data_IF_972120152099
#
_entry.id   IF_972120152099
#
_cell.length_a   1.000
_cell.length_b   1.000
_cell.length_c   1.000
_cell.angle_alpha   90.00
_cell.angle_beta   90.00
_cell.angle_gamma   90.00
#
_symmetry.space_group_name_H-M   'P 1'
#
loop_
_entity.id
_entity.type
_entity.pdbx_description
1 polymer ?
#
# COMPACT_ATOMS: atom_id res chain seq x y z
N UNK A 1 3.25 4.05 -26.46
CA UNK A 1 3.17 3.54 -25.29
C UNK A 1 3.94 1.73 -25.72
N UNK A 2 4.66 1.49 -24.57
CA UNK A 2 5.16 0.17 -24.14
C UNK A 2 4.26 -0.94 -23.67
N UNK A 3 3.32 -1.53 -24.59
CA UNK A 3 2.39 -2.22 -23.92
C UNK A 3 2.84 -3.77 -23.06
N UNK A 4 3.79 -4.09 -23.21
CA UNK A 4 4.51 -4.42 -22.29
C UNK A 4 4.34 -4.80 -20.95
N UNK A 5 5.06 -3.37 -20.51
CA UNK A 5 5.17 -3.10 -19.09
C UNK A 5 3.79 -3.04 -18.62
N UNK A 6 3.38 -2.19 -19.00
CA UNK A 6 1.83 -2.21 -18.84
C UNK A 6 1.21 -3.58 -18.13
N UNK A 7 1.03 -4.54 -19.15
CA UNK A 7 0.37 -6.17 -19.00
C UNK A 7 1.25 -6.34 -17.78
N UNK A 8 2.63 -6.39 -17.36
CA UNK A 8 3.38 -6.78 -16.52
C UNK A 8 3.04 -6.34 -14.97
N UNK A 9 2.87 -5.17 -15.47
CA UNK A 9 2.15 -4.65 -13.94
C UNK A 9 0.57 -4.99 -13.46
N UNK A 10 -0.07 -4.92 -14.35
CA UNK A 10 -1.46 -5.18 -14.18
C UNK A 10 -1.41 -6.83 -13.91
N UNK A 11 -1.01 -7.60 -14.50
CA UNK A 11 -1.18 -9.35 -14.42
C UNK A 11 -0.90 -8.87 -12.37
N UNK A 12 0.45 -8.72 -12.35
CA UNK A 12 1.10 -8.40 -10.96
C UNK A 12 -0.26 -8.21 -10.01
N UNK A 13 -0.48 -7.24 -10.33
CA UNK A 13 -1.88 -5.66 -9.93
C UNK A 13 -3.02 -6.83 -9.57
N UNK A 14 -3.15 -7.95 -10.32
CA UNK A 14 -4.73 -8.87 -10.81
C UNK A 14 -4.13 -9.91 -10.22
N UNK A 15 -3.14 -10.82 -10.13
CA UNK A 15 -2.96 -11.82 -9.20
C UNK A 15 -2.41 -11.34 -7.51
N UNK A 16 -2.00 -10.14 -7.47
CA UNK A 16 -2.17 -10.32 -6.00
C UNK A 16 -3.33 -9.99 -5.29
N UNK A 17 -4.59 -9.41 -6.44
CA UNK A 17 -5.37 -8.86 -5.71
C UNK A 17 -6.48 -9.90 -5.69
N UNK A 18 -5.89 -10.80 -6.60
CA UNK A 18 -7.22 -11.90 -7.15
C UNK A 18 -6.37 -12.89 -5.77
N UNK A 19 -5.30 -13.34 -5.35
CA UNK A 19 -5.03 -13.72 -4.07
C UNK A 19 -5.37 -13.43 -2.83
N UNK A 20 -5.34 -11.79 -2.81
CA UNK A 20 -6.06 -11.08 -1.30
C UNK A 20 -8.07 -11.75 -1.30
N UNK A 21 -8.48 -12.05 -2.56
CA UNK A 21 -9.89 -12.05 -2.66
C UNK A 21 -9.94 -13.58 -2.33
N UNK A 22 -8.95 -14.48 -3.05
CA UNK A 22 -9.36 -15.96 -2.37
C UNK A 22 -8.77 -16.23 -1.19
N UNK A 23 -8.04 -15.70 -0.04
CA UNK A 23 -7.63 -15.63 0.82
C UNK A 23 -8.76 -15.31 1.79
N UNK A 24 -9.51 -14.21 1.59
CA UNK A 24 -11.05 -14.00 2.04
C UNK A 24 -11.94 -14.65 1.91
N UNK A 25 -12.30 -15.24 0.65
CA UNK A 25 -13.39 -15.53 0.01
C UNK A 25 -13.07 -16.90 0.44
N UNK A 26 -12.50 -18.00 0.46
CA UNK A 26 -12.00 -19.39 1.12
C UNK A 26 -12.16 -19.09 2.93
N UNK A 27 -13.44 -20.29 2.94
CA UNK A 27 -13.71 -20.30 3.90
C UNK A 27 -11.96 -21.06 5.08
N UNK A 28 -11.10 -20.26 5.25
CA UNK A 28 -9.83 -20.64 6.12
C UNK A 28 -10.55 -21.62 7.51
N UNK A 29 -11.73 -21.04 8.17
CA UNK A 29 -12.29 -22.68 9.00
C UNK A 29 -11.80 -24.12 8.38
N UNK A 30 -11.94 -24.42 7.60
CA UNK A 30 -11.81 -25.58 6.86
C UNK A 30 -10.48 -25.98 6.19
N UNK A 31 -9.36 -25.46 6.39
CA UNK A 31 -7.98 -25.54 6.09
C UNK A 31 -6.90 -24.80 7.38
N UNK A 32 -6.28 -25.76 7.88
CA UNK A 32 -5.78 -25.01 8.92
C UNK A 32 -4.30 -24.33 8.59
N UNK A 33 -4.10 -23.85 7.45
CA UNK A 33 -3.46 -23.17 6.96
C UNK A 33 -3.60 -21.26 7.16
N UNK A 34 -2.97 -20.80 8.21
CA UNK A 34 -3.12 -19.56 8.69
C UNK A 34 -3.23 -18.73 7.17
N UNK A 35 -3.85 -17.43 6.99
CA UNK A 35 -4.36 -16.59 6.18
C UNK A 35 -2.99 -16.22 5.69
N UNK A 36 -1.80 -16.00 6.23
CA UNK A 36 -1.01 -15.37 6.21
C UNK A 36 0.02 -16.12 5.54
N UNK A 37 -0.33 -17.41 5.51
CA UNK A 37 0.73 -18.22 4.11
C UNK A 37 0.37 -18.53 2.77
N UNK A 38 -0.40 -17.99 2.55
CA UNK A 38 -1.18 -17.43 1.20
C UNK A 38 -0.75 -16.45 0.45
N UNK A 39 -0.73 -15.35 1.83
CA UNK A 39 0.37 -14.13 1.15
C UNK A 39 1.66 -13.94 0.53
N UNK A 40 2.37 -15.31 1.27
CA UNK A 40 3.73 -15.42 0.97
C UNK A 40 4.16 -15.58 -0.89
N UNK A 41 3.68 -17.00 -1.36
CA UNK A 41 3.68 -17.27 -2.27
C UNK A 41 3.30 -16.10 -3.61
N UNK A 42 2.42 -15.35 -3.19
CA UNK A 42 1.59 -14.50 -4.36
C UNK A 42 2.80 -13.43 -4.43
N UNK A 43 3.73 -13.10 -3.09
CA UNK A 43 4.34 -11.73 -2.74
C UNK A 43 5.87 -12.27 -3.83
N UNK A 44 5.97 -13.50 -3.43
CA UNK A 44 7.06 -14.06 -4.21
C UNK A 44 6.75 -14.05 -5.47
N UNK A 45 5.70 -14.16 -6.46
CA UNK A 45 5.58 -13.98 -7.48
C UNK A 45 5.42 -13.00 -8.21
N UNK A 46 4.89 -11.88 -7.13
CA UNK A 46 4.76 -10.19 -7.43
C UNK A 46 6.23 -9.53 -7.71
N UNK A 47 7.36 -10.22 -6.52
CA UNK A 47 8.65 -9.95 -6.73
C UNK A 47 9.64 -10.39 -7.87
N UNK A 48 9.50 -11.59 -8.42
CA UNK A 48 9.60 -12.69 -9.10
C UNK A 48 9.66 -11.80 -10.33
N UNK A 49 7.96 -11.34 -10.53
CA UNK A 49 7.70 -11.34 -11.69
C UNK A 49 8.22 -9.58 -12.38
N UNK A 50 8.16 -8.66 -11.16
CA UNK A 50 8.66 -7.30 -11.09
C UNK A 50 10.42 -7.62 -11.25
N UNK A 51 11.11 -8.30 -10.69
CA UNK A 51 11.97 -8.77 -10.98
C UNK A 51 12.68 -8.96 -12.32
N UNK A 52 11.80 -10.11 -13.18
CA UNK A 52 12.20 -10.44 -14.41
C UNK A 52 11.75 -9.57 -15.37
N UNK A 53 11.21 -8.43 -15.14
CA UNK A 53 10.01 -7.50 -16.18
C UNK A 53 11.72 -6.40 -15.96
N UNK A 54 12.10 -6.23 -14.80
CA UNK A 54 13.11 -4.97 -15.14
C UNK A 54 14.30 -5.72 -15.44
N UNK A 55 14.85 -6.78 -15.32
CA UNK A 55 15.81 -8.01 -16.24
C UNK A 55 15.99 -8.02 -17.69
N UNK A 56 14.59 -8.15 -18.20
CA UNK A 56 14.14 -8.50 -19.25
C UNK A 56 13.97 -7.10 -19.96
N UNK A 57 14.15 -5.80 -19.63
CA UNK A 57 14.11 -4.69 -20.22
C UNK A 57 14.95 -4.41 -19.97
N UNK A 58 15.95 -4.63 -18.95
CA UNK A 58 17.69 -3.60 -19.31
C UNK A 58 17.99 -3.99 -20.25
N UNK A 59 17.76 -5.55 -20.89
CA UNK A 59 18.69 -5.92 -22.15
C UNK A 59 18.44 -5.01 -23.52
N UNK A 60 17.23 -4.60 -23.20
CA UNK A 60 16.35 -3.81 -24.76
C UNK A 60 17.04 -2.09 -24.19
N UNK A 61 17.93 -1.74 -24.90
CA UNK A 61 18.44 -0.26 -24.56
C UNK A 61 17.46 0.37 -25.62
N UNK A 62 16.49 1.44 -24.89
CA UNK A 62 16.27 2.29 -25.21
C UNK A 62 14.19 2.53 -24.56
N UNK A 63 13.83 2.54 -23.27
CA UNK A 63 12.53 3.22 -23.03
C UNK A 63 12.58 4.08 -21.77
N UNK A 64 11.56 5.03 -22.16
CA UNK A 64 11.34 5.89 -20.74
C UNK A 64 10.63 5.19 -19.66
N UNK A 65 10.23 4.00 -20.47
CA UNK A 65 8.82 3.32 -19.61
C UNK A 65 9.52 2.32 -18.46
N UNK A 66 10.64 2.35 -18.90
CA UNK A 66 11.83 1.22 -17.30
C UNK A 66 12.00 1.95 -16.63
N UNK A 67 12.64 3.53 -16.65
CA UNK A 67 13.10 3.88 -15.78
C UNK A 67 11.61 4.52 -14.48
N UNK A 68 10.27 4.61 -15.40
CA UNK A 68 9.44 4.59 -14.67
C UNK A 68 9.02 3.76 -13.43
N UNK A 69 9.03 2.12 -14.47
CA UNK A 69 8.98 1.16 -13.25
C UNK A 69 9.80 0.91 -12.08
N UNK A 70 11.34 1.43 -12.21
CA UNK A 70 12.23 1.21 -11.52
C UNK A 70 12.08 2.24 -10.16
N UNK A 71 11.60 3.74 -10.99
CA UNK A 71 11.45 5.12 -9.87
C UNK A 71 10.04 4.43 -9.09
N UNK A 72 9.00 4.14 -9.53
CA UNK A 72 8.08 3.26 -9.06
C UNK A 72 8.27 2.44 -7.65
N UNK A 73 9.27 1.80 -8.34
CA UNK A 73 9.38 0.55 -6.77
C UNK A 73 10.55 1.40 -5.63
N UNK A 74 11.40 2.24 -6.13
CA UNK A 74 11.79 2.90 -5.40
C UNK A 74 11.42 3.83 -4.42
N UNK A 75 10.14 4.26 -4.69
CA UNK A 75 8.97 5.06 -4.32
C UNK A 75 8.88 4.26 -3.60
N UNK A 76 8.06 3.49 -3.63
CA UNK A 76 6.85 1.89 -2.69
C UNK A 76 8.20 2.01 -1.45
N UNK A 77 9.16 1.49 -2.25
CA UNK A 77 9.90 1.21 -1.41
C UNK A 77 10.62 2.20 0.15
N UNK A 78 10.90 3.14 -0.54
CA UNK A 78 11.20 4.00 0.79
C UNK A 78 10.28 5.02 1.25
N UNK A 79 8.50 5.26 0.74
CA UNK A 79 7.80 5.67 1.60
C UNK A 79 7.29 4.54 2.66
N UNK A 80 7.85 3.00 2.18
CA UNK A 80 7.12 2.22 3.03
C UNK A 80 8.23 2.07 4.36
N UNK A 81 8.93 2.11 4.28
CA UNK A 81 10.72 1.84 5.13
C UNK A 81 10.33 3.15 6.06
N UNK A 82 9.93 4.53 5.62
CA UNK A 82 9.61 5.95 5.73
C UNK A 82 8.46 5.61 7.06
N UNK A 83 7.95 4.99 6.35
CA UNK A 83 6.24 4.58 7.48
C UNK A 83 6.24 4.01 8.44
N UNK A 84 7.14 2.67 8.27
CA UNK A 84 7.28 1.62 9.25
C UNK A 84 7.29 2.02 10.74
N UNK A 85 8.33 3.20 11.31
CA UNK A 85 8.35 3.96 12.28
C UNK A 85 7.50 4.21 13.21
N UNK A 86 6.53 5.10 12.04
CA UNK A 86 4.95 5.33 12.64
C UNK A 86 4.32 4.45 12.66
N UNK A 87 3.93 2.99 11.81
CA UNK A 87 3.44 2.04 11.97
C UNK A 87 3.38 1.10 13.50
N UNK A 88 5.24 1.45 13.88
CA UNK A 88 5.31 0.54 15.10
C UNK A 88 5.26 1.57 16.36
N UNK A 89 4.99 2.28 15.99
CA UNK A 89 4.56 3.78 17.67
C UNK A 89 2.98 3.40 17.64
N UNK A 90 2.56 3.18 16.46
CA UNK A 90 0.74 3.25 16.47
C UNK A 90 0.64 1.64 16.71
N UNK A 91 1.20 0.71 16.78
CA UNK A 91 0.84 -0.29 17.46
C UNK A 91 1.71 -0.73 18.77
N UNK A 92 2.41 -0.39 19.30
CA UNK A 92 3.23 -0.82 20.51
C UNK A 92 3.38 0.23 21.37
N UNK A 93 2.90 1.44 21.21
CA UNK A 93 3.04 2.74 21.82
C UNK A 93 1.81 3.30 22.36
N UNK A 94 0.75 3.29 21.26
CA UNK A 94 -0.71 3.64 21.16
C UNK A 94 -1.50 2.25 21.16
N UNK A 95 -1.26 1.56 20.94
CA UNK A 95 -1.78 0.14 20.46
C UNK A 95 -3.38 0.37 20.10
N UNK A 96 -3.16 1.26 18.84
CA UNK A 96 -4.17 1.44 17.91
C UNK A 96 -4.50 0.29 17.08
N UNK A 97 -3.77 -0.69 16.25
CA UNK A 97 -3.87 -1.68 15.83
C UNK A 97 -3.18 -2.76 16.75
N UNK A 98 -3.89 -3.87 16.72
CA UNK A 98 -2.76 -4.91 17.70
C UNK A 98 -2.88 -6.09 16.79
N UNK A 99 -2.09 -6.69 16.23
CA UNK A 99 -1.54 -7.54 15.51
C UNK A 99 -1.67 -8.77 15.64
N UNK A 100 -2.87 -9.30 15.59
CA UNK A 100 -3.58 -10.92 16.52
C UNK A 100 -2.47 -11.87 16.42
N UNK A 101 -1.31 -12.17 15.61
CA UNK A 101 -0.02 -12.80 15.37
C UNK A 101 0.90 -11.63 16.81
N UNK A 102 1.05 -12.51 18.16
CA UNK A 102 1.48 -12.36 19.32
C UNK A 102 3.25 -12.19 18.48
N UNK A 103 3.57 -12.11 17.45
CA UNK A 103 5.12 -12.22 16.78
C UNK A 103 5.22 -10.94 16.25
N UNK A 104 4.73 -10.29 16.10
CA UNK A 104 4.65 -8.70 15.52
C UNK A 104 6.49 -8.98 15.24
N UNK A 105 7.52 -8.81 16.63
CA UNK A 105 9.16 -8.82 16.39
C UNK A 105 9.38 -10.47 16.89
N UNK A 106 8.24 -11.79 17.06
CA UNK A 106 8.65 -12.82 17.69
C UNK A 106 9.24 -13.57 16.44
N UNK A 107 8.41 -13.13 15.57
CA UNK A 107 8.34 -14.48 14.26
C UNK A 107 8.81 -13.74 13.13
N UNK A 108 9.68 -13.07 12.45
CA UNK A 108 10.13 -12.26 11.57
C UNK A 108 9.21 -12.22 10.53
N UNK A 109 9.03 -13.74 10.14
CA UNK A 109 8.23 -14.02 8.56
C UNK A 109 6.82 -13.03 8.55
N UNK A 110 6.16 -13.00 9.72
CA UNK A 110 4.60 -12.36 9.33
C UNK A 110 4.74 -10.53 9.22
N UNK A 111 5.35 -9.84 9.90
CA UNK A 111 5.69 -8.40 9.30
C UNK A 111 6.09 -8.30 8.00
N UNK A 112 6.78 -8.97 7.74
CA UNK A 112 7.74 -9.44 6.15
C UNK A 112 6.62 -9.07 4.89
N UNK A 113 5.25 -9.88 4.85
CA UNK A 113 4.42 -10.43 4.28
C UNK A 113 3.59 -8.97 4.28
N UNK A 114 3.52 -8.41 5.14
CA UNK A 114 2.52 -6.93 5.58
C UNK A 114 3.68 -5.81 5.13
N UNK A 115 4.78 -5.77 5.15
CA UNK A 115 5.44 -4.59 4.50
C UNK A 115 5.73 -4.75 3.19
N UNK A 116 6.10 -5.85 2.26
CA UNK A 116 5.84 -6.25 1.26
C UNK A 116 4.76 -5.57 0.16
N UNK A 117 3.40 -6.26 1.17
CA UNK A 117 1.97 -5.77 0.23
C UNK A 117 2.08 -4.17 0.56
N UNK A 118 2.51 -3.61 1.48
CA UNK A 118 2.68 -2.04 1.51
C UNK A 118 3.24 -1.65 0.27
N UNK A 119 4.78 -2.08 0.27
CA UNK A 119 5.07 -1.75 -1.06
C UNK A 119 4.99 -1.67 -2.36
N UNK A 120 4.41 -3.10 -2.72
CA UNK A 120 3.36 -3.33 -3.58
C UNK A 120 2.40 -2.56 -3.82
N UNK A 121 1.63 -2.28 -2.71
CA UNK A 121 0.60 -0.98 -3.00
C UNK A 121 0.88 0.33 -3.64
N UNK A 122 1.44 0.41 -3.15
CA UNK A 122 2.30 2.26 -2.90
C UNK A 122 3.35 2.11 -4.28
N UNK A 123 3.56 1.47 -4.69
CA UNK A 123 4.44 1.21 -5.87
C UNK A 123 3.31 1.00 -7.35
N UNK A 124 2.39 0.37 -7.32
CA UNK A 124 1.08 0.27 -8.31
C UNK A 124 0.35 1.60 -8.10
N UNK A 125 0.03 2.29 -7.10
CA UNK A 125 -0.32 3.83 -6.97
C UNK A 125 0.39 4.82 -7.50
N UNK A 126 1.71 4.93 -7.74
CA UNK A 126 2.78 5.75 -8.38
C UNK A 126 2.79 5.30 -9.27
N UNK A 127 3.00 4.03 -9.94
CA UNK A 127 2.82 3.70 -11.60
C UNK A 127 1.79 3.86 -12.08
N UNK A 128 0.33 3.60 -11.76
CA UNK A 128 -0.62 4.60 -11.99
C UNK A 128 -0.62 5.87 -12.36
N UNK A 129 -0.46 6.87 -11.30
CA UNK A 129 -0.26 8.05 -11.52
C UNK A 129 0.50 8.64 -12.55
N UNK A 130 1.57 7.88 -12.92
CA UNK A 130 2.49 8.56 -13.58
C UNK A 130 2.08 8.23 -15.16
N UNK A 131 1.22 6.62 -15.41
CA UNK A 131 0.57 5.98 -16.61
C UNK A 131 -0.63 7.31 -16.94
N UNK A 132 -1.22 7.09 -15.83
CA UNK A 132 -2.33 8.53 -16.30
C UNK A 132 -1.97 10.06 -16.87
N UNK A 133 -0.31 10.42 -15.91
CA UNK A 133 0.17 11.91 -16.68
C UNK A 133 0.26 11.29 -18.44
N UNK A 134 0.74 10.06 -18.84
CA UNK A 134 1.49 9.81 -19.92
C UNK A 134 0.42 9.55 -20.92
N UNK A 135 -0.56 9.26 -20.31
CA UNK A 135 -1.94 9.55 -21.27
C UNK A 135 -2.98 11.00 -21.48
N UNK A 136 -1.89 11.94 -21.13
CA UNK A 136 -2.68 12.99 -21.07
C UNK A 136 -3.68 13.65 -19.98
N UNK A 137 -3.61 13.30 -18.39
CA UNK A 137 -4.58 13.70 -17.79
C UNK A 137 -3.53 14.75 -17.16
N UNK A 138 -4.31 15.83 -16.83
CA UNK A 138 -3.50 16.67 -15.71
C UNK A 138 -2.80 16.10 -14.55
N UNK A 139 -1.78 16.53 -14.04
CA UNK A 139 -1.34 15.88 -12.48
C UNK A 139 -2.22 15.96 -11.40
N UNK A 140 -3.42 16.64 -11.32
CA UNK A 140 -4.05 16.87 -9.94
C UNK A 140 -5.30 16.24 -10.56
N UNK A 141 -5.80 15.95 -11.73
CA UNK A 141 -6.70 14.76 -12.02
C UNK A 141 -6.17 13.20 -11.76
N UNK A 142 -5.09 13.22 -12.57
CA UNK A 142 -4.26 11.97 -11.79
C UNK A 142 -4.06 11.33 -10.91
N UNK A 143 -3.61 12.54 -10.06
CA UNK A 143 -3.48 12.31 -8.64
C UNK A 143 -4.89 12.34 -7.72
N UNK A 144 -6.23 12.58 -8.19
CA UNK A 144 -7.35 12.33 -7.80
C UNK A 144 -7.97 11.22 -7.51
N UNK A 145 -7.63 11.08 -8.88
CA UNK A 145 -8.38 9.37 -9.17
C UNK A 145 -7.05 8.70 -8.45
N UNK A 146 -6.14 8.49 -8.54
CA UNK A 146 -5.02 7.28 -7.79
C UNK A 146 -5.52 7.90 -6.30
N UNK A 147 -6.05 8.98 -5.62
CA UNK A 147 -6.61 9.13 -4.27
C UNK A 147 -7.53 8.44 -4.24
N UNK A 148 -8.77 8.50 -4.47
CA UNK A 148 -9.65 7.87 -4.66
C UNK A 148 -9.48 6.14 -4.58
N UNK A 149 -8.65 5.72 -5.96
CA UNK A 149 -8.56 4.19 -5.98
C UNK A 149 -7.52 3.75 -4.92
N UNK A 150 -6.86 5.13 -4.09
CA UNK A 150 -5.95 4.26 -2.90
C UNK A 150 -6.77 4.45 -1.82
N UNK A 151 -7.86 5.31 -1.51
CA UNK A 151 -8.68 5.14 -0.50
C UNK A 151 -9.59 3.64 -0.57
N UNK A 152 -10.23 3.39 -1.80
CA UNK A 152 -11.13 2.14 -1.92
C UNK A 152 -10.30 1.13 -1.78
N UNK A 153 -8.76 1.31 -2.18
CA UNK A 153 -8.02 -0.35 -2.15
C UNK A 153 -7.47 0.18 -0.62
N UNK A 154 -7.49 0.72 0.51
CA UNK A 154 -6.79 0.29 1.67
C UNK A 154 -8.55 -0.04 2.53
N UNK A 155 -9.50 0.18 2.01
CA UNK A 155 -10.31 -0.34 2.53
C UNK A 155 -10.64 -1.88 2.67
N UNK A 156 -10.53 -2.39 0.89
CA UNK A 156 -10.63 -3.78 0.78
C UNK A 156 -8.97 -4.60 1.21
N UNK A 157 -7.74 -3.71 1.19
CA UNK A 157 -6.88 -4.39 1.98
C UNK A 157 -7.16 -4.41 3.93
N UNK A 158 -7.48 -2.93 3.78
CA UNK A 158 -7.32 -3.68 5.65
C UNK A 158 -8.76 -4.37 5.92
N UNK A 159 -10.28 -4.53 5.30
CA UNK A 159 -11.43 -5.31 5.09
C UNK A 159 -10.65 -6.57 5.04
N UNK A 160 -10.17 -7.00 4.15
CA UNK A 160 -9.53 -8.52 3.72
C UNK A 160 -8.28 -9.02 5.15
N UNK A 161 -7.40 -8.07 5.40
CA UNK A 161 -6.70 -8.45 6.81
C UNK A 161 -7.39 -8.37 8.09
N UNK A 162 -8.94 -8.27 8.02
CA UNK A 162 -9.44 -8.40 9.52
C UNK A 162 -8.77 -9.89 10.37
N UNK A 163 -8.48 -10.37 9.64
CA UNK A 163 -7.84 -11.88 10.23
C UNK A 163 -6.27 -11.59 11.09
N UNK A 164 -5.63 -10.71 10.41
CA UNK A 164 -4.18 -10.13 10.61
C UNK A 164 -4.50 -9.24 11.47
N UNK A 165 -5.04 -8.12 11.97
CA UNK A 165 -5.21 -7.20 12.71
C UNK A 165 -6.04 -7.32 13.59
N UNK A 166 -6.54 -5.86 14.82
CA UNK A 166 -7.96 -5.61 15.04
C UNK A 166 -7.68 -4.36 15.20
N UNK A 167 -8.52 -3.94 15.23
CA UNK A 167 -8.56 -2.15 15.47
C UNK A 167 -8.72 -2.44 16.91
N UNK A 168 -7.83 -1.21 17.85
CA UNK A 168 -8.49 -1.55 19.62
C UNK A 168 -9.78 -1.23 19.68
N UNK A 169 -11.11 -1.45 20.01
CA UNK A 169 -12.08 -1.17 20.33
C UNK A 169 -12.05 -0.15 21.36
N UNK A 170 -11.59 -0.27 22.28
CA UNK A 170 -11.15 1.03 23.01
C UNK A 170 -10.33 2.46 22.96
N UNK A 171 -10.32 2.13 21.68
CA UNK A 171 -9.42 3.62 21.37
C UNK A 171 -10.50 4.29 20.03
N UNK A 172 -11.12 3.23 18.71
CA UNK A 172 -11.78 3.07 17.56
C UNK A 172 -13.17 2.90 17.83
N UNK A 173 -14.09 2.32 18.79
CA UNK A 173 -15.29 2.16 18.90
C UNK A 173 -16.36 3.44 18.87
N UNK A 174 -15.69 4.37 18.76
CA UNK A 174 -16.51 5.66 18.48
C UNK A 174 -16.42 6.48 17.36
N UNK A 175 -15.48 5.80 16.31
CA UNK A 175 -14.96 6.35 15.04
C UNK A 175 -15.89 5.40 14.18
N UNK A 176 -16.46 6.27 12.92
CA UNK A 176 -17.33 5.60 11.75
C UNK A 176 -16.15 4.53 11.05
N UNK A 177 -16.85 3.38 11.26
CA UNK A 177 -16.43 2.21 10.33
C UNK A 177 -17.16 2.31 8.97
N UNK A 178 -16.03 1.60 7.91
CA UNK A 178 -16.48 0.78 6.84
C UNK A 178 -16.57 -0.08 6.58
N UNK A 179 -17.09 -1.14 7.03
CA UNK A 179 -16.98 -2.60 7.08
C UNK A 179 -15.99 -2.68 8.74
N UNK A 180 -15.17 -3.40 8.40
CA UNK A 180 -14.24 -3.76 9.62
C UNK A 180 -12.71 -2.29 9.48
N UNK A 181 -13.31 -1.78 8.60
CA UNK A 181 -12.38 -0.67 8.53
C UNK A 181 -12.74 0.79 8.99
N UNK A 182 -11.30 1.40 10.06
CA UNK A 182 -12.32 3.01 10.47
C UNK A 182 -11.56 4.16 9.65
N UNK A 183 -12.79 4.76 9.23
CA UNK A 183 -12.96 5.50 8.45
C UNK A 183 -12.03 6.60 8.21
N UNK A 184 -11.33 6.87 9.15
CA UNK A 184 -9.65 7.73 9.01
C UNK A 184 -8.91 6.95 8.32
N UNK A 185 -8.94 5.56 7.64
CA UNK A 185 -8.03 5.04 7.56
C UNK A 185 -8.00 5.32 5.40
N UNK A 186 -9.22 4.85 5.14
CA UNK A 186 -9.20 5.59 3.36
C UNK A 186 -9.33 7.59 2.92
N UNK A 187 -9.16 7.68 4.53
CA UNK A 187 -9.50 9.44 4.74
C UNK A 187 -7.70 9.62 4.25
N UNK A 188 -6.54 8.64 5.07
CA UNK A 188 -5.04 9.20 5.05
C UNK A 188 -4.91 8.88 3.63
N UNK A 189 -5.13 7.40 3.11
CA UNK A 189 -4.90 7.52 1.94
C UNK A 189 -5.43 7.93 0.98
N UNK A 190 -6.28 8.58 0.84
CA UNK A 190 -6.98 9.57 -0.38
C UNK A 190 -6.02 11.19 0.27
N UNK A 191 -5.62 11.27 0.87
CA UNK A 191 -5.20 12.77 1.41
C UNK A 191 -3.58 12.63 0.71
N UNK A 192 -3.09 11.66 1.46
CA UNK A 192 -1.43 10.69 0.44
C UNK A 192 -1.46 11.27 -0.45
N UNK A 193 -2.20 10.51 -1.60
CA UNK A 193 -2.73 10.24 -2.61
C UNK A 193 -2.83 11.28 -3.87
N UNK A 194 -3.71 12.17 -3.47
CA UNK A 194 -4.06 13.40 -3.88
C UNK A 194 -2.66 14.43 -3.83
N UNK A 195 -1.76 14.23 -2.94
CA UNK A 195 -0.89 15.10 -2.59
C UNK A 195 0.56 14.42 -4.02
N UNK A 196 0.60 13.37 -4.61
CA UNK A 196 0.98 13.49 -5.58
C UNK A 196 2.19 13.93 -6.22
N UNK A 197 1.26 14.98 -6.74
CA UNK A 197 2.42 16.09 -7.96
C UNK A 197 3.05 17.09 -6.72
N UNK A 198 2.62 16.74 -5.58
CA UNK A 198 3.69 17.71 -4.23
C UNK A 198 5.14 17.02 -4.57
N UNK A 199 5.01 15.64 -4.18
CA UNK A 199 6.31 14.67 -4.33
C UNK A 199 7.24 14.89 -4.98
N UNK A 200 6.72 14.95 -6.47
CA UNK A 200 6.70 14.47 -7.48
C UNK A 200 7.72 16.30 -8.10
N UNK A 201 7.03 17.25 -7.33
CA UNK A 201 7.46 18.73 -7.30
C UNK A 201 9.05 18.83 -8.10
N UNK A 202 8.96 19.45 -9.71
CA UNK A 202 10.22 19.78 -9.79
C UNK A 202 11.40 18.69 -10.02
N UNK A 203 10.87 17.41 -10.74
CA UNK A 203 11.58 16.37 -11.30
C UNK A 203 12.65 16.06 -10.02
N UNK A 204 12.27 15.64 -8.30
CA UNK A 204 12.47 14.99 -7.32
C UNK A 204 12.57 13.89 -7.88
N UNK A 205 13.96 13.59 -7.41
CA UNK A 205 14.33 12.16 -7.08
C UNK A 205 13.07 10.70 -6.49
N UNK A 206 13.15 9.74 -6.96
CA UNK A 206 11.58 8.68 -6.36
C UNK A 206 12.15 8.44 -4.97
N UNK A 207 13.50 8.62 -4.99
CA UNK A 207 13.60 8.24 -3.66
C UNK A 207 12.86 9.15 -2.23
N UNK A 208 13.60 10.88 -2.58
CA UNK A 208 12.92 11.88 -1.81
C UNK A 208 11.38 11.85 -1.90
N UNK A 209 10.50 12.12 -3.18
CA UNK A 209 9.62 11.91 -3.19
C UNK A 209 8.57 10.97 -2.38
N UNK A 210 9.23 9.32 -1.90
CA UNK A 210 9.42 8.43 -1.36
C UNK A 210 9.08 9.02 -0.01
N UNK A 211 10.04 9.39 0.42
CA UNK A 211 10.69 9.86 1.81
C UNK A 211 9.96 10.33 2.26
N UNK A 212 9.02 11.53 1.25
CA UNK A 212 8.06 13.08 1.59
C UNK A 212 6.56 12.27 2.02
N UNK A 213 6.65 10.62 1.06
CA UNK A 213 4.93 10.54 1.20
C UNK A 213 4.81 9.36 2.58
N UNK A 214 5.73 8.77 2.68
CA UNK A 214 6.22 8.17 3.39
C UNK A 214 5.61 9.05 5.43
N UNK A 215 6.45 10.19 5.79
CA UNK A 215 6.22 10.67 6.28
C UNK A 215 4.70 11.81 6.44
N UNK A 216 4.30 12.15 5.07
CA UNK A 216 3.20 12.77 5.08
C UNK A 216 2.30 11.66 5.33
N UNK A 217 2.08 10.18 5.06
CA UNK A 217 1.49 9.28 5.46
C UNK A 217 1.11 9.25 6.82
N UNK A 218 2.32 8.85 7.66
CA UNK A 218 2.51 8.67 8.83
C UNK A 218 1.82 10.07 9.59
N UNK A 219 2.08 11.27 9.50
CA UNK A 219 1.57 12.83 9.91
C UNK A 219 -0.10 12.61 9.80
N UNK A 220 -0.51 12.49 8.53
CA UNK A 220 -2.03 12.24 7.79
C UNK A 220 -2.83 10.96 8.78
N UNK A 221 -1.94 9.76 9.11
CA UNK A 221 -2.65 9.33 9.86
C UNK A 221 -2.66 9.32 11.41
N UNK A 222 -2.06 10.32 12.18
CA UNK A 222 -1.57 10.81 13.19
C UNK A 222 -2.88 11.74 13.47
N UNK A 223 -3.42 12.77 12.31
CA UNK A 223 -3.84 14.07 12.58
C UNK A 223 -5.18 13.38 12.63
N UNK A 224 -5.96 12.42 11.19
CA UNK A 224 -6.92 12.00 11.05
C UNK A 224 -7.50 11.44 12.40
N UNK A 225 -7.16 10.48 13.02
CA UNK A 225 -7.36 9.59 13.88
C UNK A 225 -7.23 10.68 15.34
N UNK A 226 -6.26 11.59 15.40
CA UNK A 226 -6.76 12.69 16.50
C UNK A 226 -8.74 13.59 16.53
N UNK A 227 -8.23 13.93 15.10
CA UNK A 227 -9.62 14.51 14.56
C UNK A 227 -10.58 13.76 14.89
N UNK A 228 -10.70 12.53 14.92
CA UNK A 228 -11.96 11.66 15.00
C UNK A 228 -11.98 10.82 16.65
N UNK A 229 -10.87 11.11 16.91
CA UNK A 229 -10.70 10.62 18.50
C UNK A 229 -11.42 12.36 19.67
N UNK A 230 -11.17 13.20 19.01
CA UNK A 230 -11.37 14.43 19.52
C UNK A 230 -13.17 14.98 19.63
N UNK A 231 -13.52 14.66 18.37
CA UNK A 231 -14.52 14.46 17.45
C UNK A 231 -15.89 13.64 18.65
N UNK A 232 -15.20 12.65 19.16
CA UNK A 232 -16.21 11.94 20.13
C UNK A 232 -16.26 11.85 21.84
N UNK A 233 -15.63 12.93 21.88
CA UNK A 233 -15.66 13.59 23.60
C UNK A 233 -16.44 14.52 23.64
#
# INVERSE_FOLDING_TARGET
MNLKTDKAVLTVALTTFLTFLLVFLLPIRSLRIRAIWLLYPNLLLAIGWFGYHIRTCINIAENKSEDLLWQSVLFGFTATATYLPMDWLFSKKVRFIIYRSSDFFGNIMTPIGLILTWVLFVTFAIYCYHRLQMFGLHRFVASGIVGITAAIGSVFIYGLGKELWEWNALHVDHIPNIGSVPIFMPITFLLTFILCPYYYHRTQPALIAGVRCGLFMGIAMFLSFFLFWRSSL
#
